data_IF_569089054676
#
_entry.id   IF_569089054676
#
_cell.length_a   1.000
_cell.length_b   1.000
_cell.length_c   1.000
_cell.angle_alpha   90.00
_cell.angle_beta   90.00
_cell.angle_gamma   90.00
#
_symmetry.space_group_name_H-M   'P 1'
#
loop_
_entity.id
_entity.type
_entity.pdbx_description
1 polymer ?
#
# COMPACT_ATOMS: atom_id res chain seq x y z
N UNK A 1 12.46 -3.40 14.64
CA UNK A 1 11.33 -3.09 14.14
C UNK A 1 10.18 -1.67 14.26
N UNK A 2 10.48 -1.69 12.91
CA UNK A 2 8.80 -0.30 12.89
C UNK A 2 7.67 -0.36 13.45
N UNK A 3 6.92 0.16 13.87
CA UNK A 3 5.37 -0.04 14.61
C UNK A 3 4.26 -0.48 13.35
N UNK A 4 4.60 -0.26 12.13
CA UNK A 4 3.67 -0.44 11.07
C UNK A 4 4.31 -2.28 10.08
N UNK A 5 5.73 -2.29 10.56
CA UNK A 5 6.36 -3.51 10.17
C UNK A 5 5.32 -4.45 11.05
N UNK A 6 5.22 -4.25 12.40
CA UNK A 6 4.87 -4.88 13.46
C UNK A 6 2.92 -5.49 13.32
N UNK A 7 2.46 -4.68 12.89
CA UNK A 7 0.89 -4.44 12.21
C UNK A 7 0.75 -5.38 11.01
N UNK A 8 1.81 -5.42 9.98
CA UNK A 8 1.85 -6.03 9.02
C UNK A 8 1.92 -7.72 9.22
N UNK A 9 3.12 -7.52 9.59
CA UNK A 9 3.33 -9.24 10.32
C UNK A 9 2.41 -9.66 10.91
N UNK A 10 2.01 -8.96 11.98
CA UNK A 10 0.98 -9.94 12.79
C UNK A 10 -0.47 -10.20 11.98
N UNK A 11 -0.98 -9.13 11.21
CA UNK A 11 -1.77 -8.99 10.15
C UNK A 11 -1.69 -10.30 9.46
N UNK A 12 -0.22 -10.62 8.28
CA UNK A 12 -0.29 -11.62 7.65
C UNK A 12 0.23 -13.00 8.17
N UNK A 13 0.47 -13.25 9.96
CA UNK A 13 0.68 -13.91 10.52
C UNK A 13 2.35 -14.81 9.99
N UNK A 14 3.44 -13.84 9.95
CA UNK A 14 4.63 -14.03 9.15
C UNK A 14 5.48 -13.50 10.79
N UNK A 15 6.68 -14.28 10.74
CA UNK A 15 8.12 -13.91 11.10
C UNK A 15 8.75 -13.06 10.54
N UNK A 16 9.83 -12.13 11.14
CA UNK A 16 10.63 -11.16 10.85
C UNK A 16 11.34 -12.00 10.03
N UNK A 17 11.73 -12.99 10.65
CA UNK A 17 12.83 -14.11 8.96
C UNK A 17 11.54 -14.99 8.16
N UNK A 18 10.79 -14.70 7.94
CA UNK A 18 9.28 -15.26 6.98
C UNK A 18 9.77 -14.38 5.44
N UNK A 19 9.68 -14.97 4.05
CA UNK A 19 9.58 -14.82 3.11
C UNK A 19 8.35 -13.66 3.25
N UNK A 20 8.39 -12.69 2.96
CA UNK A 20 7.35 -11.28 2.28
C UNK A 20 7.70 -11.27 0.84
N UNK A 21 6.76 -11.49 0.03
CA UNK A 21 6.87 -11.65 -1.14
C UNK A 21 6.22 -9.68 -1.62
N UNK A 22 7.21 -9.00 -2.18
CA UNK A 22 6.54 -7.71 -2.73
C UNK A 22 5.28 -7.86 -3.65
N UNK A 23 4.13 -7.31 -3.00
CA UNK A 23 2.66 -7.11 -3.58
C UNK A 23 2.76 -6.39 -5.08
N UNK A 24 3.55 -5.62 -5.44
CA UNK A 24 3.00 -4.70 -6.54
C UNK A 24 4.20 -5.45 -7.85
N UNK A 25 5.37 -6.36 -7.71
CA UNK A 25 6.17 -7.07 -8.60
C UNK A 25 5.67 -7.96 -8.86
N UNK A 26 5.39 -8.47 -10.03
CA UNK A 26 5.08 -9.61 -10.72
C UNK A 26 5.87 -10.64 -10.70
N UNK A 27 7.19 -10.93 -10.86
CA UNK A 27 8.40 -11.40 -10.15
C UNK A 27 8.30 -11.87 -8.81
N UNK A 28 8.78 -12.83 -8.18
CA UNK A 28 8.43 -13.33 -7.06
C UNK A 28 9.91 -13.02 -5.83
N UNK A 29 9.80 -11.65 -5.62
CA UNK A 29 10.76 -11.13 -5.20
C UNK A 29 10.63 -10.66 -3.64
N UNK A 30 11.34 -10.93 -2.88
CA UNK A 30 11.03 -10.60 -1.11
C UNK A 30 11.20 -8.79 -0.69
N UNK A 31 10.19 -8.66 -0.23
CA UNK A 31 10.04 -6.97 -0.20
C UNK A 31 11.16 -7.09 1.21
N UNK A 32 11.73 -5.59 0.76
CA UNK A 32 12.87 -5.26 1.78
C UNK A 32 12.28 -4.20 2.59
N UNK A 33 10.89 -3.92 2.39
CA UNK A 33 10.31 -2.50 3.42
C UNK A 33 8.95 -3.42 3.19
N UNK A 34 8.24 -2.85 4.59
CA UNK A 34 6.95 -2.64 4.54
C UNK A 34 6.57 -1.06 4.19
N UNK A 35 5.69 -0.67 3.31
CA UNK A 35 5.73 0.93 3.55
C UNK A 35 4.15 1.70 3.54
N UNK A 36 3.92 2.66 3.57
CA UNK A 36 2.71 3.59 4.08
C UNK A 36 2.12 4.08 2.27
N UNK A 37 1.25 2.91 1.91
CA UNK A 37 0.66 3.75 0.69
C UNK A 37 0.30 5.30 0.81
N UNK A 38 -0.08 5.39 2.01
CA UNK A 38 -0.63 7.45 2.01
C UNK A 38 0.67 7.65 2.93
N UNK A 39 1.45 8.53 2.53
CA UNK A 39 2.52 9.25 3.61
C UNK A 39 2.20 9.25 5.17
N UNK A 40 2.27 9.68 5.80
CA UNK A 40 2.39 10.34 7.88
C UNK A 40 1.85 11.66 7.37
N UNK A 41 2.76 12.29 6.82
CA UNK A 41 2.44 13.65 6.39
C UNK A 41 0.71 14.02 6.04
N UNK A 42 0.57 13.29 5.28
CA UNK A 42 -0.76 13.50 4.51
C UNK A 42 -2.00 12.61 5.29
N UNK A 43 -1.64 11.11 6.11
CA UNK A 43 -2.68 11.25 6.48
C UNK A 43 -2.05 10.33 7.87
N UNK A 44 -2.36 11.60 9.08
CA UNK A 44 -1.71 10.69 10.27
C UNK A 44 -3.00 10.03 11.17
N UNK A 45 -4.52 9.96 10.67
CA UNK A 45 -5.39 9.48 11.43
C UNK A 45 -5.38 7.73 10.89
N UNK A 46 -4.83 7.28 10.03
CA UNK A 46 -4.70 5.74 9.91
C UNK A 46 -3.48 5.57 9.29
N UNK A 47 -2.52 6.01 10.04
CA UNK A 47 -1.05 5.80 10.04
C UNK A 47 -0.56 4.26 10.07
N UNK A 48 -1.00 3.35 10.81
CA UNK A 48 -0.52 2.28 10.90
C UNK A 48 -1.57 1.21 10.94
N UNK A 49 -2.45 1.48 10.13
CA UNK A 49 -3.50 0.45 9.47
C UNK A 49 -2.98 -0.50 8.23
N UNK A 50 -3.37 -1.91 8.20
CA UNK A 50 -3.41 -2.73 7.68
C UNK A 50 -4.01 -2.38 6.00
N UNK A 51 -5.05 -1.50 5.92
CA UNK A 51 -5.23 -1.25 4.53
C UNK A 51 -4.63 0.32 3.92
N UNK A 52 -3.30 0.27 5.02
CA UNK A 52 -2.89 1.66 4.82
C UNK A 52 -1.10 1.13 4.31
N UNK A 53 -0.72 0.35 4.56
CA UNK A 53 0.70 -0.79 4.40
C UNK A 53 1.13 -1.53 3.75
N UNK A 54 2.05 -2.05 3.04
CA UNK A 54 2.25 -2.73 1.84
C UNK A 54 3.38 -3.29 1.85
N UNK A 55 3.57 -4.93 1.34
CA UNK A 55 4.66 -5.02 1.50
C UNK A 55 5.37 -4.71 0.20
N UNK A 56 6.72 -3.90 -0.34
CA UNK A 56 6.95 -3.76 -1.61
C UNK A 56 8.49 -3.62 -1.55
N UNK A 57 9.17 -4.19 -2.33
CA UNK A 57 10.86 -4.45 -2.70
C UNK A 57 11.31 -2.94 -2.88
N UNK A 58 12.76 -3.04 -2.39
CA UNK A 58 13.23 -1.33 -2.88
C UNK A 58 13.40 -0.44 -4.22
N UNK A 59 13.11 -1.40 -5.80
CA UNK A 59 12.54 -0.95 -6.75
C UNK A 59 11.60 -0.65 -6.99
N UNK A 60 10.46 -1.43 -6.75
CA UNK A 60 8.93 -1.07 -6.81
C UNK A 60 8.72 0.34 -5.78
N UNK A 61 9.37 0.58 -4.33
CA UNK A 61 9.14 1.45 -3.87
C UNK A 61 9.83 2.72 -4.64
N UNK A 62 10.97 2.73 -4.91
CA UNK A 62 11.36 4.11 -5.71
C UNK A 62 10.74 3.99 -6.86
N UNK A 63 9.69 3.11 -7.99
CA UNK A 63 9.47 3.47 -8.77
C UNK A 63 8.18 4.21 -8.68
N UNK A 64 7.36 3.41 -7.92
CA UNK A 64 5.86 3.29 -7.56
C UNK A 64 5.35 4.29 -6.26
N UNK A 65 6.34 4.62 -5.40
CA UNK A 65 6.05 5.08 -4.01
C UNK A 65 5.99 6.54 -4.18
N UNK A 66 5.09 6.76 -3.51
CA UNK A 66 5.00 8.65 -3.11
C UNK A 66 4.23 9.25 -4.48
N UNK A 67 4.08 8.65 -5.29
CA UNK A 67 3.26 9.23 -6.49
C UNK A 67 2.05 8.95 -6.33
N UNK A 68 1.64 10.67 -6.91
CA UNK A 68 -0.22 11.11 -6.60
C UNK A 68 -0.85 9.78 -7.21
N UNK A 69 -0.88 10.06 -8.28
CA UNK A 69 -1.31 8.91 -9.84
C UNK A 69 -1.33 7.43 -9.83
N UNK A 70 -0.29 7.18 -8.74
CA UNK A 70 0.09 5.44 -8.44
C UNK A 70 -0.49 5.36 -7.30
N UNK A 71 -1.11 6.02 -6.80
CA UNK A 71 -1.89 5.54 -5.13
C UNK A 71 -3.43 4.63 -5.69
N UNK A 72 -3.60 5.05 -6.33
CA UNK A 72 -5.18 4.05 -6.92
C UNK A 72 -4.60 2.63 -7.19
N UNK A 73 -3.62 2.44 -7.99
CA UNK A 73 -3.22 1.01 -8.24
C UNK A 73 -2.78 0.90 -7.32
N UNK A 74 -1.48 1.58 -6.38
CA UNK A 74 -1.07 0.48 -5.01
C UNK A 74 -2.04 0.21 -4.10
N UNK A 75 -3.26 0.72 -4.04
CA UNK A 75 -4.79 0.18 -2.95
C UNK A 75 -5.23 -0.89 -3.59
N UNK A 76 -5.15 -1.03 -5.40
CA UNK A 76 -5.99 -1.85 -5.63
C UNK A 76 -4.89 -2.82 -6.05
N UNK A 77 -3.83 -3.38 -5.76
CA UNK A 77 -2.99 -4.05 -5.50
C UNK A 77 -3.03 -4.76 -4.05
N UNK A 78 -2.74 -3.86 -3.47
CA UNK A 78 -3.12 -4.10 -1.60
C UNK A 78 -4.28 -5.21 -1.52
N UNK A 79 -5.33 -3.85 -1.81
CA UNK A 79 -7.10 -4.83 -1.40
C UNK A 79 -7.02 -6.39 -1.91
N UNK A 80 -6.16 -6.57 -3.18
CA UNK A 80 -6.17 -7.86 -3.77
C UNK A 80 -5.42 -8.71 -2.64
N UNK A 81 -4.23 -8.76 -2.39
CA UNK A 81 -3.36 -9.39 -1.61
C UNK A 81 -4.37 -9.22 -0.22
N UNK A 82 -4.52 -8.71 0.65
CA UNK A 82 -5.66 -8.87 1.68
C UNK A 82 -6.71 -9.74 1.20
N UNK A 83 -7.45 -9.86 0.25
CA UNK A 83 -8.67 -10.11 -0.15
C UNK A 83 -8.16 -11.88 -0.41
N UNK A 84 -7.14 -12.19 -0.99
CA UNK A 84 -6.42 -13.36 -1.31
C UNK A 84 -6.08 -14.12 0.03
N UNK A 85 -5.28 -13.52 0.70
CA UNK A 85 -4.69 -13.81 1.89
C UNK A 85 -6.34 -13.92 2.93
N UNK A 86 -7.17 -13.48 2.92
CA UNK A 86 -8.33 -13.60 3.60
C UNK A 86 -8.18 -12.86 4.74
N UNK A 87 -7.40 -11.79 4.59
CA UNK A 87 -7.08 -10.69 6.21
C UNK A 87 -8.40 -10.03 6.13
N UNK A 88 -8.48 -9.66 7.57
CA UNK A 88 -9.85 -8.70 7.80
C UNK A 88 -9.35 -7.14 7.05
N UNK A 89 -10.47 -6.48 6.73
CA UNK A 89 -9.86 -5.04 6.37
C UNK A 89 -10.96 -3.98 5.73
N UNK A 90 -11.14 -3.31 6.67
CA UNK A 90 -11.86 -1.83 5.53
C UNK A 90 -12.04 -1.88 4.05
N UNK A 91 -13.09 -2.40 3.52
CA UNK A 91 -13.47 -2.42 2.33
C UNK A 91 -13.91 -0.55 1.64
N UNK A 92 -14.62 -0.64 2.70
CA UNK A 92 -15.25 0.89 2.33
C UNK A 92 -14.12 1.95 2.30
N UNK A 93 -13.25 1.93 3.75
CA UNK A 93 -12.25 3.28 3.48
C UNK A 93 -11.19 2.68 1.89
N UNK A 94 -10.76 1.57 1.97
CA UNK A 94 -10.04 1.51 0.63
C UNK A 94 -10.71 1.55 -0.83
N UNK A 95 -11.41 1.43 -0.90
CA UNK A 95 -12.72 2.10 -1.81
C UNK A 95 -12.44 3.87 -2.22
N UNK A 96 -13.05 4.52 -0.92
CA UNK A 96 -13.28 6.02 -0.84
C UNK A 96 -12.07 6.63 -0.85
N UNK A 97 -10.66 5.58 -0.41
CA UNK A 97 -8.92 6.30 -0.80
C UNK A 97 -8.90 6.39 -2.43
N UNK A 98 -9.53 5.03 -3.14
CA UNK A 98 -9.22 4.49 -4.98
C UNK A 98 -9.97 5.79 -5.27
N UNK A 99 -11.30 6.37 -5.01
CA UNK A 99 -11.92 7.15 -5.64
C UNK A 99 -11.17 8.90 -5.13
N UNK A 100 -10.79 9.23 -4.01
CA UNK A 100 -10.23 10.39 -3.71
C UNK A 100 -8.76 10.91 -4.61
N UNK A 101 -8.05 9.28 -5.25
CA UNK A 101 -6.98 9.70 -5.46
C UNK A 101 -7.14 9.64 -7.20
N UNK A 102 -7.95 8.37 -7.44
CA UNK A 102 -8.93 8.77 -9.25
C UNK A 102 -8.91 10.17 -9.51
N UNK A 103 -9.83 10.85 -8.73
CA UNK A 103 -10.21 11.97 -8.97
C UNK A 103 -9.24 13.05 -8.82
N UNK A 104 -8.41 12.99 -7.89
CA UNK A 104 -6.96 13.84 -7.93
C UNK A 104 -6.38 13.84 -9.00
N UNK A 105 -6.22 12.61 -9.47
CA UNK A 105 -5.18 12.25 -10.93
C UNK A 105 -6.07 13.12 -12.17
N UNK A 106 -7.16 12.48 -12.14
CA UNK A 106 -8.12 13.14 -13.08
C UNK A 106 -8.54 14.81 -13.48
N UNK A 107 -7.81 15.48 -12.11
CA UNK A 107 -8.14 17.26 -12.29
C UNK A 107 -6.51 17.48 -13.11
N UNK A 108 -5.39 16.65 -12.58
CA UNK A 108 -4.11 16.82 -12.58
C UNK A 108 -3.61 16.88 -13.71
N UNK A 109 -4.60 16.36 -14.66
CA UNK A 109 -4.50 15.97 -16.35
C UNK A 109 -5.16 16.78 -16.48
N UNK A 110 -6.33 17.79 -15.98
CA UNK A 110 -7.05 18.68 -17.00
C UNK A 110 -6.42 20.01 -16.68
N UNK A 111 -5.22 20.16 -15.85
CA UNK A 111 -4.70 21.42 -15.30
C UNK A 111 -2.97 21.66 -16.14
N UNK A 112 -2.84 20.19 -16.61
CA UNK A 112 -1.36 20.70 -18.10
C UNK A 112 -1.76 21.23 -18.86
N UNK A 113 -1.75 22.98 -19.46
CA UNK A 113 -1.61 23.98 -20.27
C UNK A 113 -0.34 23.82 -20.54
#
# INVERSE_FOLDING_TARGET
MQSYTKVYLKAFRLDESDFCQCETCTEKVRATDIHHILTRKKHPEGLDQIENIMAICRDCHEKYGDRIYLIPILFRIHRRVLQLCRIKHNRIWIKDQIEKYENLTALKDQCTF
#
